data_IF_434543955806
#
_entry.id   IF_434543955806
#
_cell.length_a   1.000
_cell.length_b   1.000
_cell.length_c   1.000
_cell.angle_alpha   90.00
_cell.angle_beta   90.00
_cell.angle_gamma   90.00
#
_symmetry.space_group_name_H-M   'P 1'
#
loop_
_entity.id
_entity.type
_entity.pdbx_description
1 polymer ?
#
# COMPACT_ATOMS: atom_id res chain seq x y z
N UNK A 1 13.69 -2.70 7.26
CA UNK A 1 14.69 -3.02 6.36
C UNK A 1 14.04 -4.07 5.90
N UNK A 2 13.48 -3.47 4.51
CA UNK A 2 12.67 -4.75 3.40
C UNK A 2 12.97 -4.02 2.13
N UNK A 3 12.56 -4.71 0.73
CA UNK A 3 12.82 -4.62 -0.38
C UNK A 3 12.27 -3.14 -1.13
N UNK A 4 11.33 -2.48 -0.70
CA UNK A 4 10.53 -1.04 -0.52
C UNK A 4 11.32 -0.40 -0.10
N UNK A 5 11.47 0.03 0.88
CA UNK A 5 11.88 0.31 2.15
C UNK A 5 13.92 0.84 1.29
N UNK A 6 14.60 -0.26 1.19
CA UNK A 6 15.69 -0.18 0.76
C UNK A 6 16.19 -0.11 -0.61
N UNK A 7 15.20 0.34 -1.83
CA UNK A 7 15.10 0.51 -3.10
C UNK A 7 15.18 1.94 -3.27
N UNK A 8 16.44 2.61 -4.23
CA UNK A 8 16.83 3.86 -4.48
C UNK A 8 16.35 4.09 -5.86
N UNK A 9 15.83 3.81 -6.62
CA UNK A 9 15.06 3.47 -8.04
C UNK A 9 14.08 4.10 -8.13
N UNK A 10 14.13 5.34 -9.23
CA UNK A 10 12.42 6.16 -9.16
C UNK A 10 12.15 5.67 -10.57
N UNK A 11 10.49 6.10 -10.79
CA UNK A 11 9.74 5.82 -11.65
C UNK A 11 9.42 3.74 -11.43
N UNK A 12 8.93 3.80 -12.28
CA UNK A 12 8.10 2.07 -12.40
C UNK A 12 9.39 1.15 -12.87
N UNK A 13 9.48 0.35 -12.14
CA UNK A 13 10.35 -0.81 -12.02
C UNK A 13 10.08 -1.76 -11.10
N UNK A 14 10.77 -2.89 -11.29
CA UNK A 14 10.24 -4.32 -10.53
C UNK A 14 10.89 -4.47 -9.67
N UNK A 15 10.37 -5.44 -8.77
CA UNK A 15 10.88 -5.68 -7.14
C UNK A 15 10.93 -7.19 -7.57
N UNK A 16 12.62 -7.58 -6.89
CA UNK A 16 12.37 -9.00 -6.23
C UNK A 16 11.70 -9.31 -5.34
N UNK A 17 11.50 -10.82 -4.88
CA UNK A 17 11.04 -11.04 -3.88
C UNK A 17 11.32 -11.23 -2.65
N UNK A 18 11.21 -10.73 -1.76
CA UNK A 18 12.18 -11.02 0.22
C UNK A 18 12.60 -12.02 0.02
N UNK A 19 14.08 -12.16 0.94
CA UNK A 19 14.73 -13.39 0.92
C UNK A 19 13.83 -14.88 1.56
N UNK A 20 12.88 -14.46 2.35
CA UNK A 20 12.10 -15.31 2.79
C UNK A 20 10.96 -15.99 2.39
N UNK A 21 10.64 -15.36 0.98
CA UNK A 21 10.06 -15.70 0.00
C UNK A 21 8.50 -15.23 0.05
N UNK A 22 7.97 -14.28 1.63
CA UNK A 22 6.78 -13.64 1.76
C UNK A 22 6.49 -12.81 0.36
N UNK A 23 5.12 -12.17 0.43
CA UNK A 23 5.27 -11.53 -0.93
C UNK A 23 5.24 -10.10 -0.06
N UNK A 24 5.55 -9.12 -1.21
CA UNK A 24 5.92 -7.24 -0.21
C UNK A 24 4.45 -6.63 -0.19
N UNK A 25 3.30 -7.54 -0.51
CA UNK A 25 1.91 -7.16 -0.42
C UNK A 25 1.33 -7.94 0.29
N UNK A 26 0.51 -8.09 1.48
CA UNK A 26 -0.62 -9.04 1.65
C UNK A 26 -2.54 -8.42 2.53
N UNK A 27 -2.80 -9.22 2.05
CA UNK A 27 -4.65 -8.68 2.71
C UNK A 27 -4.25 -8.37 4.22
N UNK A 28 -4.71 -7.05 4.98
CA UNK A 28 -5.35 -7.16 6.28
C UNK A 28 -6.23 -7.93 6.61
N UNK A 29 -5.45 -8.72 7.91
CA UNK A 29 -6.73 -9.16 8.81
C UNK A 29 -7.30 -8.84 9.79
N UNK A 30 -7.06 -7.35 9.86
CA UNK A 30 -7.46 -6.58 11.06
C UNK A 30 -8.18 -5.14 10.38
N UNK A 31 -8.82 -5.60 9.28
CA UNK A 31 -9.55 -4.17 8.85
C UNK A 31 -11.08 -5.24 8.88
N UNK A 32 -12.15 -4.01 9.43
CA UNK A 32 -13.47 -4.15 9.48
C UNK A 32 -14.35 -2.82 8.38
N UNK A 33 -14.64 -3.82 7.74
CA UNK A 33 -15.36 -2.85 6.53
C UNK A 33 -16.96 -2.92 7.02
N UNK A 34 -17.71 -1.73 7.27
CA UNK A 34 -18.69 -1.53 7.80
C UNK A 34 -19.72 -0.43 6.50
N UNK A 35 -20.74 -1.36 6.19
CA UNK A 35 -21.54 -0.63 4.25
C UNK A 35 -22.14 0.96 5.22
N UNK A 36 -22.48 1.17 6.40
CA UNK A 36 -23.41 1.27 6.79
C UNK A 36 -22.21 3.27 7.75
N UNK A 37 -21.77 2.51 7.56
CA UNK A 37 -20.71 4.16 8.09
C UNK A 37 -20.52 5.15 7.08
N UNK A 38 -21.18 6.74 7.78
CA UNK A 38 -20.68 7.53 6.53
C UNK A 38 -19.42 8.29 6.84
N UNK A 39 -19.00 8.58 6.01
CA UNK A 39 -17.36 8.85 5.80
C UNK A 39 -18.03 10.57 4.86
N UNK A 40 -16.57 11.57 4.82
CA UNK A 40 -16.80 13.20 4.51
C UNK A 40 -15.66 12.35 3.23
N UNK A 41 -15.74 13.43 2.24
CA UNK A 41 -15.07 13.62 1.05
C UNK A 41 -14.84 14.86 0.85
N UNK A 42 -13.16 15.29 1.11
CA UNK A 42 -13.03 17.00 0.53
C UNK A 42 -12.19 16.52 -1.16
N UNK A 43 -12.97 16.95 -1.77
CA UNK A 43 -11.96 17.20 -2.98
C UNK A 43 -11.32 18.33 -3.02
N UNK A 44 -9.80 18.47 -3.22
CA UNK A 44 -8.72 19.58 -3.61
C UNK A 44 -8.40 19.98 -4.96
N UNK A 45 -9.05 19.75 -5.96
CA UNK A 45 -8.97 19.44 -7.17
C UNK A 45 -9.37 20.56 -7.72
N UNK A 46 -10.40 21.22 -7.23
CA UNK A 46 -10.94 22.06 -7.74
C UNK A 46 -10.27 23.69 -7.01
N UNK A 47 -8.96 23.68 -7.04
CA UNK A 47 -8.75 24.89 -6.56
C UNK A 47 -7.60 25.62 -7.20
#
# INVERSE_FOLDING_TARGET
>A
MGVIHDCQERGFHPHKAPLDGSPIYKQCSHVYMDTDIKFDMIDLRER
#
